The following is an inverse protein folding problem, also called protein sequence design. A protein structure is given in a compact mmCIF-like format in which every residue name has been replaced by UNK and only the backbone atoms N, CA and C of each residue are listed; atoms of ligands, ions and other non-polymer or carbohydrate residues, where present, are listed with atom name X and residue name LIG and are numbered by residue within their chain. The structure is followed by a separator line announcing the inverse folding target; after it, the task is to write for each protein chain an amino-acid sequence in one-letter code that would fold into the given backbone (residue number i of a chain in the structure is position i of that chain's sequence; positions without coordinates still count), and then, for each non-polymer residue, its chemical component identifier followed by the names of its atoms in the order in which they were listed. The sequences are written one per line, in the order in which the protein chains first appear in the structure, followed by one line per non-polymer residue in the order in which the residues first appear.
data_IF_851277454722
#
_entry.id   IF_851277454722
#
_cell.length_a   1.000
_cell.length_b   1.000
_cell.length_c   1.000
_cell.angle_alpha   90.00
_cell.angle_beta   90.00
_cell.angle_gamma   90.00
#
_symmetry.space_group_name_H-M   'P 1'
#
loop_
_entity.id
_entity.type
_entity.pdbx_description
1 polymer ?
#
# COMPACT_ATOMS: atom_id res chain seq x y z
N UNK A 1 3.62 3.72 1.37
CA UNK A 1 3.70 4.73 0.02
C UNK A 1 4.16 4.51 -1.17
N UNK A 2 3.62 5.63 -2.22
CA UNK A 2 3.48 5.17 -3.98
C UNK A 2 5.21 5.58 -4.24
N UNK A 3 5.87 4.14 -4.33
CA UNK A 3 7.49 4.55 -5.05
C UNK A 3 7.40 4.51 -6.75
N UNK A 4 6.05 5.37 -6.32
CA UNK A 4 6.37 6.36 -8.21
C UNK A 4 7.04 7.34 -8.34
N UNK A 5 8.04 7.65 -9.61
CA UNK A 5 7.64 7.01 -10.63
C UNK A 5 8.77 5.93 -10.20
N UNK A 6 8.52 4.40 -10.65
CA UNK A 6 10.12 3.69 -10.45
C UNK A 6 11.03 4.22 -11.36
N UNK A 7 12.30 3.79 -10.07
CA UNK A 7 13.73 4.02 -10.68
C UNK A 7 14.23 2.38 -9.86
N UNK A 8 15.40 2.27 -11.16
CA UNK A 8 16.31 1.02 -10.45
C UNK A 8 17.24 2.21 -9.35
N UNK A 9 18.67 1.72 -10.40
CA UNK A 9 19.85 1.99 -9.70
C UNK A 9 20.32 3.27 -10.36
N UNK A 10 19.65 4.13 -11.29
CA UNK A 10 20.02 5.57 -11.82
C UNK A 10 18.66 6.26 -10.95
N UNK A 11 18.70 7.56 -10.89
CA UNK A 11 17.96 8.36 -10.23
C UNK A 11 16.92 8.85 -10.80
N UNK A 12 16.96 8.35 -12.07
CA UNK A 12 16.17 8.40 -13.13
C UNK A 12 14.85 7.49 -13.20
N UNK A 13 13.60 8.11 -13.40
CA UNK A 13 12.70 7.29 -13.75
C UNK A 13 12.64 5.87 -14.52
N UNK A 14 12.43 5.04 -14.96
CA UNK A 14 12.12 4.38 -15.70
C UNK A 14 11.06 4.72 -16.75
N UNK A 15 11.42 4.45 -17.90
CA UNK A 15 10.31 5.24 -19.05
C UNK A 15 9.36 4.27 -18.86
N UNK A 16 8.26 4.75 -19.32
CA UNK A 16 6.93 3.73 -19.53
C UNK A 16 7.06 2.43 -21.15
N UNK A 17 7.51 3.99 -21.52
CA UNK A 17 7.90 2.77 -23.05
C UNK A 17 8.89 1.67 -23.06
N UNK A 18 9.46 1.34 -22.70
CA UNK A 18 9.71 0.35 -21.96
C UNK A 18 9.15 -1.09 -21.54
N UNK A 19 8.54 -1.05 -21.28
CA UNK A 19 7.58 -1.81 -20.52
C UNK A 19 6.23 -2.15 -21.07
N UNK A 20 5.98 -1.36 -22.06
CA UNK A 20 4.24 -1.78 -22.70
C UNK A 20 4.11 -3.08 -23.22
N UNK A 21 5.29 -3.57 -23.59
CA UNK A 21 4.93 -5.27 -24.35
C UNK A 21 4.93 -5.87 -23.09
N UNK A 22 5.72 -5.54 -21.89
CA UNK A 22 5.68 -6.29 -20.26
C UNK A 22 4.68 -6.56 -20.11
N UNK A 23 3.64 -5.68 -20.01
CA UNK A 23 2.49 -5.43 -19.07
C UNK A 23 1.20 -5.81 -19.95
N UNK A 24 0.35 -6.74 -19.72
CA UNK A 24 -1.42 -6.51 -19.78
C UNK A 24 -1.52 -4.79 -20.08
N UNK A 25 -2.95 -5.05 -21.21
CA UNK A 25 -3.03 -3.64 -21.23
C UNK A 25 -3.56 -2.95 -20.42
N UNK A 26 -3.96 -3.74 -19.30
CA UNK A 26 -5.07 -3.35 -17.84
C UNK A 26 -3.76 -2.56 -16.98
N UNK A 27 -2.60 -3.42 -16.61
CA UNK A 27 -1.43 -2.93 -16.39
C UNK A 27 -0.86 -1.67 -16.59
N UNK A 28 -0.84 -1.54 -17.88
CA UNK A 28 0.06 -0.26 -18.98
C UNK A 28 -1.02 0.88 -18.42
N UNK A 29 -2.29 0.46 -18.67
CA UNK A 29 -3.24 1.66 -18.55
C UNK A 29 -3.33 1.96 -17.09
N UNK A 30 -3.32 1.35 -15.82
CA UNK A 30 -3.12 1.45 -14.70
C UNK A 30 -1.43 2.48 -14.36
N UNK A 31 -0.54 2.12 -15.27
CA UNK A 31 1.00 3.00 -14.77
C UNK A 31 0.35 4.10 -15.69
N UNK A 32 -0.04 4.05 -16.95
CA UNK A 32 -0.06 5.88 -17.03
C UNK A 32 -1.30 6.50 -16.21
N UNK A 33 -2.57 5.87 -15.78
CA UNK A 33 -3.06 6.40 -15.00
C UNK A 33 -1.98 7.18 -13.33
N UNK A 34 -0.93 5.85 -13.39
CA UNK A 34 -0.38 6.70 -12.15
C UNK A 34 0.60 7.90 -12.28
N UNK A 35 1.12 7.85 -13.92
CA UNK A 35 1.96 9.01 -13.96
C UNK A 35 0.97 10.33 -14.28
N UNK A 36 -0.34 9.88 -14.44
CA UNK A 36 -0.99 11.33 -15.05
C UNK A 36 -1.23 11.54 -13.48
N UNK A 37 -1.71 10.88 -12.42
CA UNK A 37 -1.70 11.69 -10.74
C UNK A 37 -0.57 12.30 -10.51
N UNK A 38 0.30 11.43 -10.84
CA UNK A 38 1.81 12.08 -10.41
C UNK A 38 1.93 13.23 -11.25
N UNK A 39 1.84 13.35 -12.14
CA UNK A 39 2.49 14.60 -12.81
C UNK A 39 1.42 16.16 -12.41
N UNK A 40 -0.03 15.57 -12.10
CA UNK A 40 -0.51 16.85 -11.05
C UNK A 40 -0.51 17.09 -9.49
N UNK A 41 0.32 16.33 -9.43
CA UNK A 41 0.65 16.30 -8.08
C UNK A 41 -0.23 15.46 -6.92
N UNK A 42 -1.06 15.22 -7.58
CA UNK A 42 -2.01 14.07 -6.54
C UNK A 42 -1.02 12.34 -5.80
N UNK A 43 -1.47 12.89 -4.63
CA UNK A 43 -1.00 11.58 -4.19
C UNK A 43 -1.34 10.27 -3.18
N UNK A 44 -2.13 10.00 -3.86
CA UNK A 44 -3.68 8.78 -3.34
C UNK A 44 -2.70 7.98 -2.55
N UNK A 45 -3.59 7.91 -1.13
CA UNK A 45 -3.05 6.74 -0.08
C UNK A 45 -4.22 5.59 -0.34
N UNK A 46 -4.58 5.45 -1.20
CA UNK A 46 -5.86 4.08 -1.29
C UNK A 46 -6.59 4.16 -2.97
N UNK A 47 -6.54 3.40 -3.23
CA UNK A 47 -7.09 2.86 -4.46
C UNK A 47 -8.17 1.81 -4.46
N UNK A 48 -8.94 1.80 -5.63
CA UNK A 48 -9.91 0.80 -5.59
C UNK A 48 -9.24 -0.45 -5.45
N UNK A 49 -9.81 -1.13 -4.80
CA UNK A 49 -9.34 -2.84 -5.06
C UNK A 49 -9.89 -3.90 -6.05
N UNK A 50 -10.67 -2.69 -6.63
CA UNK A 50 -11.61 -3.90 -8.22
C UNK A 50 -10.40 -3.24 -9.46
N UNK A 51 -9.82 -4.53 -9.90
CA UNK A 51 -8.62 -4.52 -10.31
C UNK A 51 -9.28 -3.94 -11.87
N UNK A 52 -10.32 -3.98 -12.37
CA UNK A 52 -10.82 -3.08 -13.52
C UNK A 52 -10.72 -1.50 -13.46
N UNK A 53 -11.27 -1.33 -11.99
CA UNK A 53 -11.09 0.29 -11.74
C UNK A 53 -10.10 0.72 -11.68
N UNK A 54 -9.24 0.37 -10.60
CA UNK A 54 -8.04 1.06 -9.48
C UNK A 54 -7.91 2.87 -9.61
N UNK A 55 -8.96 2.82 -9.68
CA UNK A 55 -9.31 4.81 -9.38
C UNK A 55 -8.90 5.29 -8.01
N UNK A 56 -8.08 6.21 -8.01
CA UNK A 56 -7.70 7.12 -6.60
C UNK A 56 -9.45 7.44 -5.90
N UNK A 57 -9.06 6.78 -4.49
CA UNK A 57 -10.15 7.12 -3.80
C UNK A 57 -9.69 7.94 -3.23
N UNK A 58 -10.58 9.17 -3.40
CA UNK A 58 -10.63 10.36 -2.34
C UNK A 58 -10.87 10.30 -0.51
N UNK A 59 -10.41 10.59 0.27
CA UNK A 59 -10.71 10.18 1.61
C UNK A 59 -11.50 11.46 1.92
N UNK A 60 -12.67 11.11 1.66
CA UNK A 60 -14.13 12.42 2.14
C UNK A 60 -14.70 12.43 3.46
N UNK A 61 -14.27 11.28 3.86
CA UNK A 61 -14.51 10.99 5.20
C UNK A 61 -15.74 10.00 5.04
N UNK A 62 -15.50 8.77 5.90
CA UNK A 62 -16.71 7.64 6.07
C UNK A 62 -16.77 7.08 7.05
N UNK A 63 -17.23 7.04 8.32
CA UNK A 63 -16.50 6.37 10.13
C UNK A 63 -16.65 5.27 9.94
N UNK A 64 -16.12 4.36 8.73
CA UNK A 64 -16.44 2.94 8.75
C UNK A 64 -15.59 2.27 8.29
N UNK A 65 -14.91 0.92 7.97
CA UNK A 65 -13.52 0.07 7.43
C UNK A 65 -13.27 0.10 5.83
N UNK A 66 -14.67 0.12 4.88
CA UNK A 66 -15.04 0.41 3.92
C UNK A 66 -14.83 1.96 3.66
N UNK A 67 -14.07 2.05 2.09
CA UNK A 67 -14.45 3.09 1.39
C UNK A 67 -15.26 2.99 -0.22
N UNK A 68 -16.16 3.56 -0.35
CA UNK A 68 -17.14 3.45 -2.10
C UNK A 68 -16.36 4.11 -2.79
N UNK A 69 -15.75 3.28 -4.24
CA UNK A 69 -15.28 3.86 -5.51
C UNK A 69 -16.22 4.62 -5.91
N UNK A 70 -16.78 5.92 -6.22
CA UNK A 70 -17.25 6.93 -7.00
C UNK A 70 -17.63 6.17 -8.88
N UNK A 71 -16.86 5.48 -9.69
CA UNK A 71 -16.38 5.38 -10.69
C UNK A 71 -17.04 3.76 -10.86
N UNK A 72 -17.30 3.06 -9.98
CA UNK A 72 -17.99 1.75 -10.16
C UNK A 72 -18.44 0.85 -9.05
N UNK A 73 -18.52 1.73 -8.05
CA UNK A 73 -19.34 1.29 -6.56
C UNK A 73 -19.31 0.40 -5.85
N UNK A 74 -17.85 -0.18 -6.29
CA UNK A 74 -17.37 -1.27 -5.18
C UNK A 74 -16.71 -0.48 -4.09
N UNK A 75 -16.54 -1.35 -3.18
CA UNK A 75 -16.02 -0.65 -1.72
C UNK A 75 -14.59 -1.62 -1.44
N UNK A 76 -13.85 -0.69 -0.56
CA UNK A 76 -12.42 -1.13 -0.58
C UNK A 76 -12.09 -0.93 0.88
N UNK A 77 -11.35 -2.23 1.72
CA UNK A 77 -11.36 -2.04 3.13
C UNK A 77 -9.72 -1.12 3.18
N UNK A 78 -10.37 0.15 3.97
CA UNK A 78 -9.17 0.62 4.47
C UNK A 78 -8.07 -0.03 5.01
N UNK A 79 -8.20 -1.30 6.06
CA UNK A 79 -7.07 -1.53 6.65
C UNK A 79 -5.82 -2.65 5.78
N UNK A 80 -6.65 -3.52 4.83
CA UNK A 80 -6.39 -4.68 3.93
C UNK A 80 -6.34 -4.13 2.95
N UNK A 81 -6.50 -3.13 2.42
CA UNK A 81 -7.02 -2.53 0.75
C UNK A 81 -7.64 -3.06 -0.03
N UNK A 82 -7.88 -4.11 0.38
CA UNK A 82 -8.50 -5.16 -0.23
C UNK A 82 -9.86 -5.00 -0.68
N UNK A 83 -10.58 -6.08 -1.65
CA UNK A 83 -12.18 -5.59 -1.84
C UNK A 83 -12.69 -5.66 -0.40
N UNK A 84 -13.78 -4.84 -0.27
CA UNK A 84 -14.38 -4.98 1.05
C UNK A 84 -15.40 -6.35 1.69
N UNK A 85 -14.56 -6.48 2.70
CA UNK A 85 -15.06 -8.12 3.43
C UNK A 85 -15.91 -7.96 4.55
N UNK A 86 -16.77 -9.35 4.90
CA UNK A 86 -17.38 -9.03 6.29
C UNK A 86 -16.22 -10.09 7.23
N UNK A 87 -16.09 -9.32 8.54
CA UNK A 87 -15.28 -10.26 9.81
C UNK A 87 -13.62 -9.28 9.68
N UNK A 88 -12.67 -9.88 10.20
CA UNK A 88 -11.60 -9.56 10.25
C UNK A 88 -11.00 -10.09 8.89
N UNK A 89 -10.04 -8.78 8.89
CA UNK A 89 -9.13 -8.62 7.40
C UNK A 89 -7.92 -9.96 7.90
N UNK A 90 -8.31 -10.66 6.70
CA UNK A 90 -7.72 -12.54 6.33
C UNK A 90 -5.94 -11.92 5.51
N UNK A 91 -4.91 -11.48 6.55
CA UNK A 91 -3.60 -11.20 6.19
C UNK A 91 -2.96 -12.93 5.57
N UNK A 92 -2.58 -13.05 4.31
CA UNK A 92 -2.10 -13.87 4.16
C UNK A 92 -1.01 -14.75 4.63
N UNK A 93 -1.07 -16.27 5.41
CA UNK A 93 -0.30 -16.99 5.68
C UNK A 93 0.95 -16.85 4.86
N UNK A 94 1.35 -16.58 4.25
CA UNK A 94 2.68 -16.44 3.61
C UNK A 94 3.57 -15.43 3.91
N UNK A 95 3.26 -14.39 4.31
CA UNK A 95 3.74 -13.51 5.20
C UNK A 95 4.43 -14.24 6.78
N UNK A 96 3.79 -15.01 7.26
CA UNK A 96 4.25 -15.87 8.26
C UNK A 96 5.68 -16.26 7.78
N UNK A 97 5.91 -17.02 6.75
CA UNK A 97 6.80 -17.82 6.44
C UNK A 97 8.03 -16.46 5.73
N UNK A 98 7.61 -15.19 4.81
CA UNK A 98 8.47 -14.73 4.92
C UNK A 98 9.01 -13.96 6.36
N UNK A 99 8.12 -13.72 7.42
CA UNK A 99 8.92 -13.29 8.67
C UNK A 99 9.78 -14.69 9.10
N UNK A 100 9.38 -15.97 9.07
CA UNK A 100 10.28 -17.10 9.36
C UNK A 100 11.87 -17.14 9.06
N UNK A 101 11.73 -16.64 7.17
CA UNK A 101 13.12 -16.58 6.70
C UNK A 101 13.87 -15.57 6.76
N UNK A 102 13.03 -14.37 6.99
CA UNK A 102 13.67 -12.89 7.57
C UNK A 102 14.11 -12.61 9.06
N UNK A 103 14.74 -13.50 9.93
CA UNK A 103 15.53 -12.92 10.99
C UNK A 103 14.61 -12.19 11.75
N UNK A 104 13.76 -13.25 12.46
CA UNK A 104 12.47 -12.65 13.90
C UNK A 104 12.83 -11.44 14.88
N UNK A 105 13.95 -11.19 15.03
CA UNK A 105 14.21 -9.67 15.64
C UNK A 105 13.78 -8.68 14.96
N UNK A 106 13.81 -8.22 13.48
CA UNK A 106 13.82 -7.03 12.38
C UNK A 106 12.30 -6.76 11.70
N UNK A 107 11.51 -7.18 11.71
CA UNK A 107 10.64 -7.43 11.35
C UNK A 107 9.61 -7.35 12.03
N UNK A 108 8.49 -6.52 11.95
CA UNK A 108 7.21 -6.49 12.79
C UNK A 108 6.02 -5.50 11.71
N UNK A 109 4.78 -6.17 12.54
CA UNK A 109 3.62 -5.12 12.42
C UNK A 109 3.39 -4.14 12.89
N UNK A 110 2.95 -3.25 12.27
CA UNK A 110 2.24 -1.46 12.82
C UNK A 110 1.26 -2.28 13.81
N UNK A 111 0.95 -1.57 14.89
CA UNK A 111 -0.30 -1.94 15.80
C UNK A 111 -1.41 -1.49 15.27
N UNK A 112 -1.38 -0.26 14.94
CA UNK A 112 -2.58 0.25 14.17
C UNK A 112 -2.91 0.23 12.79
N UNK A 113 -1.98 0.03 11.81
CA UNK A 113 -2.22 -0.12 10.38
C UNK A 113 -1.62 -1.52 9.73
N UNK A 114 -1.10 -2.38 10.70
CA UNK A 114 -0.80 -3.68 10.39
C UNK A 114 0.11 -3.63 9.10
N UNK A 115 0.82 -2.96 8.51
CA UNK A 115 2.12 -2.45 7.97
C UNK A 115 3.41 -2.65 8.39
N UNK A 116 4.19 -3.97 7.38
CA UNK A 116 5.49 -4.90 7.72
C UNK A 116 6.47 -3.49 7.92
N UNK A 117 6.88 -3.52 9.29
CA UNK A 117 7.98 -2.38 9.48
C UNK A 117 9.18 -3.41 9.91
N UNK A 118 10.15 -2.61 9.59
CA UNK A 118 11.44 -2.95 9.66
C UNK A 118 12.08 -2.20 11.00
N UNK A 119 12.89 -2.94 11.76
CA UNK A 119 13.72 -2.65 12.71
C UNK A 119 15.24 -1.82 12.37
N UNK A 120 15.78 -0.91 12.00
CA UNK A 120 16.77 -0.35 11.67
C UNK A 120 17.84 -0.19 12.69
N UNK A 121 17.63 0.70 13.73
CA UNK A 121 18.79 0.35 14.67
C UNK A 121 18.12 1.39 15.83
N UNK A 122 18.64 0.39 17.08
CA UNK A 122 18.63 0.90 18.50
C UNK A 122 17.93 1.43 18.99
N UNK A 123 16.74 1.87 18.28
CA UNK A 123 15.53 2.53 19.38
C UNK A 123 14.02 1.54 19.51
N UNK A 124 13.71 1.63 20.65
CA UNK A 124 13.00 0.79 20.57
C UNK A 124 11.08 1.83 20.81
N UNK A 125 11.33 2.67 20.71
CA UNK A 125 10.28 3.84 20.00
C UNK A 125 10.54 3.88 18.86
N UNK A 126 8.99 3.41 18.08
CA UNK A 126 9.19 3.30 16.41
C UNK A 126 7.84 4.28 16.14
N UNK A 127 8.22 5.47 15.01
CA UNK A 127 6.90 5.93 14.32
C UNK A 127 6.74 4.86 13.15
N UNK A 128 5.42 4.71 12.82
CA UNK A 128 4.93 3.86 11.61
C UNK A 128 5.03 4.40 10.31
N UNK A 129 5.75 4.61 9.35
CA UNK A 129 5.55 5.24 8.10
C UNK A 129 4.44 5.72 7.59
N UNK A 130 4.03 4.41 7.50
CA UNK A 130 2.70 4.60 7.02
C UNK A 130 1.48 5.80 7.54
N UNK A 131 0.92 4.88 8.83
CA UNK A 131 0.12 6.02 9.61
C UNK A 131 0.71 7.05 10.54
N UNK A 132 1.47 6.99 10.67
CA UNK A 132 2.49 7.78 11.58
C UNK A 132 2.14 7.45 13.26
N UNK A 133 1.64 6.47 13.28
CA UNK A 133 1.62 5.73 15.12
C UNK A 133 3.12 5.19 15.42
N UNK A 134 3.18 6.06 16.49
CA UNK A 134 4.07 5.92 17.64
C UNK A 134 3.68 4.65 18.51
N UNK A 135 4.76 3.81 18.54
CA UNK A 135 4.63 2.34 19.06
C UNK A 135 6.00 2.57 19.79
N UNK A 136 5.99 1.10 20.56
CA UNK A 136 7.00 0.55 21.74
C UNK A 136 7.15 -0.27 20.52
N UNK A 137 8.24 -0.79 20.07
CA UNK A 137 8.52 -2.15 19.53
C UNK A 137 8.90 -3.21 20.21
N UNK A 138 8.82 -3.22 21.57
CA UNK A 138 9.17 -4.57 22.68
C UNK A 138 7.52 -4.70 23.34
N UNK A 139 6.34 -3.86 23.26
CA UNK A 139 5.14 -3.70 23.88
C UNK A 139 4.13 -3.77 22.78
N UNK A 140 4.26 -3.50 21.53
CA UNK A 140 3.32 -3.25 20.29
C UNK A 140 2.40 -2.28 20.75
N UNK A 141 2.58 -1.66 21.31
CA UNK A 141 1.45 -0.60 22.12
C UNK A 141 2.20 0.92 22.28
#
# INVERSE_FOLDING_TARGET
RSFWPARCCSNTPISLDHVEDLLTTENFNMSLRRERDWSVGLRPTLYCARPSCSQPLMSISNSGENITCSACSSQTCKTCTGLAHEGSCQFDETTELVLSALNYGTFKRCPQCNEMIELTEGCNHMTCVTCRYEFCWLCSR
#
